data_IF_281035745793
#
_entry.id   IF_281035745793
#
_cell.length_a   1.000
_cell.length_b   1.000
_cell.length_c   1.000
_cell.angle_alpha   90.00
_cell.angle_beta   90.00
_cell.angle_gamma   90.00
#
_symmetry.space_group_name_H-M   'P 1'
#
loop_
_entity.id
_entity.type
_entity.pdbx_description
1 polymer ?
#
# COMPACT_ATOMS: atom_id res chain seq x y z
N UNK A 1 -22.48 -16.86 35.20
CA UNK A 1 -22.92 -16.49 34.04
C UNK A 1 -21.75 -17.39 33.44
N UNK A 2 -21.98 -18.28 31.96
CA UNK A 2 -20.41 -18.67 31.02
C UNK A 2 -19.74 -17.25 30.10
N UNK A 3 -18.76 -17.21 31.03
CA UNK A 3 -17.95 -16.11 30.07
C UNK A 3 -17.14 -17.10 28.95
N UNK A 4 -17.69 -16.63 27.39
CA UNK A 4 -16.81 -16.98 26.34
C UNK A 4 -15.26 -15.98 25.62
N UNK A 5 -14.34 -16.80 25.60
CA UNK A 5 -13.36 -16.40 25.50
C UNK A 5 -13.20 -16.14 24.38
N UNK A 6 -12.63 -14.79 23.78
CA UNK A 6 -12.91 -14.45 22.01
C UNK A 6 -11.41 -14.72 21.88
N UNK A 7 -11.03 -15.92 20.33
CA UNK A 7 -10.31 -16.45 20.19
C UNK A 7 -9.42 -15.35 19.44
N UNK A 8 -10.24 -14.93 18.45
CA UNK A 8 -9.40 -13.59 17.49
C UNK A 8 -10.50 -12.63 17.04
N UNK A 9 -9.74 -11.24 17.06
CA UNK A 9 -10.95 -10.31 15.62
C UNK A 9 -11.09 -10.97 14.68
N UNK A 10 -12.23 -11.17 13.94
CA UNK A 10 -12.52 -11.67 12.65
C UNK A 10 -12.17 -10.71 11.51
N UNK A 11 -12.87 -9.62 11.79
CA UNK A 11 -12.93 -8.19 10.98
C UNK A 11 -13.24 -6.99 12.44
N UNK A 12 -12.99 -6.00 11.71
CA UNK A 12 -12.98 -4.38 12.01
C UNK A 12 -13.76 -3.73 10.27
N UNK A 13 -14.50 -3.16 11.38
CA UNK A 13 -15.40 -1.73 10.02
C UNK A 13 -14.77 -0.16 10.42
N UNK A 14 -14.46 0.31 9.62
CA UNK A 14 -13.30 1.65 9.88
C UNK A 14 -14.08 3.11 9.17
N UNK A 15 -15.18 3.75 9.33
CA UNK A 15 -15.28 4.57 8.96
C UNK A 15 -14.72 5.70 8.12
N UNK A 16 -14.87 5.83 6.86
CA UNK A 16 -14.10 6.88 6.06
C UNK A 16 -15.62 7.74 5.03
N UNK A 17 -15.22 9.44 4.93
CA UNK A 17 -15.78 9.78 4.05
C UNK A 17 -15.62 9.75 2.68
N UNK A 18 -14.98 9.52 2.25
CA UNK A 18 -14.37 9.34 0.90
C UNK A 18 -13.14 8.06 0.90
N UNK A 19 -14.08 7.26 0.04
CA UNK A 19 -13.72 5.47 -0.18
C UNK A 19 -12.27 5.82 -1.34
N UNK A 20 -12.16 6.90 -2.00
CA UNK A 20 -11.39 6.83 -3.52
C UNK A 20 -10.38 7.37 -2.59
N UNK A 21 -10.31 8.58 -1.52
CA UNK A 21 -9.17 8.28 -0.73
C UNK A 21 -8.66 7.50 -0.35
N UNK A 22 -9.53 7.22 0.51
CA UNK A 22 -9.06 5.68 1.68
C UNK A 22 -8.53 4.89 0.59
N UNK A 23 -9.05 4.32 -0.36
CA UNK A 23 -8.23 2.86 -1.42
C UNK A 23 -7.10 3.54 -1.54
N UNK A 24 -6.80 4.77 -2.08
CA UNK A 24 -4.99 5.08 -2.24
C UNK A 24 -4.36 5.17 -1.22
N UNK A 25 -4.76 5.56 0.22
CA UNK A 25 -3.84 5.63 0.92
C UNK A 25 -3.75 3.74 1.72
N UNK A 26 -4.65 3.43 2.24
CA UNK A 26 -4.49 1.94 2.45
C UNK A 26 -4.11 1.31 1.98
N UNK A 27 -4.44 0.89 0.34
CA UNK A 27 -3.74 0.19 -0.36
C UNK A 27 -1.92 0.50 -0.36
N UNK A 28 -1.34 1.51 -0.16
CA UNK A 28 0.15 2.16 -0.34
C UNK A 28 0.49 1.50 0.97
N UNK A 29 -0.02 2.25 2.41
CA UNK A 29 0.43 1.67 3.81
C UNK A 29 0.23 0.16 4.00
N UNK A 30 -1.23 -0.46 4.14
CA UNK A 30 -1.03 -1.88 4.72
C UNK A 30 -0.88 -2.96 3.48
N UNK A 31 -0.80 -2.62 2.30
CA UNK A 31 -0.18 -3.29 0.89
C UNK A 31 1.05 -2.98 1.19
N UNK A 32 2.42 -2.54 2.27
CA UNK A 32 3.63 -2.86 2.42
C UNK A 32 3.17 -4.24 3.03
N UNK A 33 2.64 -4.25 4.18
CA UNK A 33 2.39 -6.01 5.04
C UNK A 33 1.89 -6.84 4.03
N UNK A 34 1.68 -6.63 2.76
CA UNK A 34 0.68 -7.75 1.54
C UNK A 34 -0.29 -7.43 1.64
N UNK A 35 -0.85 -6.78 2.60
CA UNK A 35 -2.39 -7.04 2.95
C UNK A 35 -2.73 -6.35 0.90
N UNK A 36 -3.99 -7.37 0.86
CA UNK A 36 -4.89 -7.06 -1.03
C UNK A 36 -6.47 -6.44 -0.53
N UNK A 37 -6.89 -5.73 -1.25
CA UNK A 37 -8.14 -5.24 -1.24
C UNK A 37 -8.78 -6.86 -1.91
N UNK A 38 -9.33 -7.81 -1.01
CA UNK A 38 -9.72 -9.17 -1.43
C UNK A 38 -11.52 -9.04 -1.36
N UNK A 39 -12.16 -8.52 -1.26
CA UNK A 39 -13.82 -7.23 -1.77
C UNK A 39 -14.13 -6.20 -1.69
N UNK A 40 -14.61 -6.01 -2.87
CA UNK A 40 -15.30 -4.62 -2.55
C UNK A 40 -16.82 -4.79 -2.52
N UNK A 41 -17.35 -3.69 -2.39
CA UNK A 41 -18.88 -3.22 -2.88
C UNK A 41 -19.41 -2.29 -3.16
N UNK A 42 -20.10 -1.59 -3.45
CA UNK A 42 -20.38 0.03 -3.71
C UNK A 42 -20.19 1.14 -2.72
N UNK A 43 -20.31 0.29 -1.61
CA UNK A 43 -20.08 1.84 0.04
C UNK A 43 -18.89 0.98 0.76
N UNK A 44 -18.44 -0.13 0.25
CA UNK A 44 -16.83 -0.41 1.38
C UNK A 44 -16.02 -1.42 0.38
N UNK A 45 -14.71 -1.43 0.52
CA UNK A 45 -14.06 -2.69 0.60
C UNK A 45 -13.10 -3.22 2.02
N UNK A 46 -13.34 -4.57 1.25
CA UNK A 46 -11.98 -5.09 2.82
C UNK A 46 -10.94 -5.77 2.41
N UNK A 47 -9.73 -5.27 3.27
CA UNK A 47 -8.60 -5.71 2.68
C UNK A 47 -7.85 -6.49 3.75
N UNK A 48 -7.13 -7.73 3.51
CA UNK A 48 -6.57 -8.45 4.44
C UNK A 48 -5.66 -9.65 3.66
N UNK A 49 -5.21 -10.35 3.71
CA UNK A 49 -4.44 -11.58 3.58
C UNK A 49 -5.11 -12.48 2.71
N UNK A 50 -4.20 -13.86 2.15
CA UNK A 50 -5.12 -14.47 1.03
C UNK A 50 -6.86 -15.08 1.66
N UNK A 51 -6.40 -15.41 3.38
CA UNK A 51 -7.17 -16.47 3.88
C UNK A 51 -7.92 -15.71 4.18
N UNK A 52 -7.96 -14.36 5.16
CA UNK A 52 -8.58 -13.50 5.86
C UNK A 52 -9.31 -11.98 5.25
N UNK A 53 -9.97 -11.22 5.84
CA UNK A 53 -10.95 -10.06 5.64
C UNK A 53 -11.01 -9.28 7.05
N UNK A 54 -9.80 -8.80 7.04
CA UNK A 54 -9.49 -7.88 8.62
C UNK A 54 -9.98 -6.92 9.06
N UNK A 55 -9.64 -6.24 7.60
CA UNK A 55 -10.06 -4.43 7.73
C UNK A 55 -10.66 -4.17 6.91
N UNK A 56 -12.00 -3.67 7.03
CA UNK A 56 -12.79 -2.76 6.17
C UNK A 56 -12.87 -1.86 6.25
N UNK A 57 -12.98 -0.83 5.04
CA UNK A 57 -13.35 0.70 4.69
C UNK A 57 -14.31 1.06 4.23
N UNK A 58 -15.72 1.38 5.29
CA UNK A 58 -16.74 1.82 4.64
C UNK A 58 -17.19 3.14 4.91
N UNK A 59 -17.54 3.73 3.42
CA UNK A 59 -18.42 4.80 3.22
C UNK A 59 -18.91 5.92 4.55
N UNK A 60 -18.59 6.24 5.23
CA UNK A 60 -19.56 7.67 6.18
C UNK A 60 -19.15 8.44 6.34
N UNK A 61 -20.77 9.56 5.62
CA UNK A 61 -20.46 10.66 5.53
C UNK A 61 -20.58 11.41 7.33
N UNK A 62 -20.25 10.65 8.19
CA UNK A 62 -20.12 11.20 9.35
C UNK A 62 -18.84 10.88 10.22
N UNK A 63 -18.13 10.13 9.61
CA UNK A 63 -16.54 9.54 10.07
C UNK A 63 -16.55 10.71 10.88
N UNK A 64 -15.87 10.22 12.08
CA UNK A 64 -14.97 11.62 12.54
C UNK A 64 -13.52 11.77 12.41
N UNK A 65 -13.07 10.19 12.34
CA UNK A 65 -11.76 9.90 12.22
C UNK A 65 -10.82 9.45 13.85
N UNK A 66 -11.68 9.56 15.14
CA UNK A 66 -11.39 9.46 16.18
C UNK A 66 -11.03 7.50 16.68
N UNK A 67 -10.84 7.26 15.31
CA UNK A 67 -10.67 5.86 15.59
C UNK A 67 -9.18 5.11 15.67
N UNK A 68 -9.06 4.45 16.91
CA UNK A 68 -7.43 3.72 17.00
C UNK A 68 -7.36 2.16 16.34
N UNK A 69 -6.68 2.00 15.70
CA UNK A 69 -6.37 0.85 15.08
C UNK A 69 -5.62 -0.08 15.18
N UNK A 70 -4.39 -1.13 16.07
CA UNK A 70 -3.29 -1.70 16.02
C UNK A 70 -3.07 -3.02 15.04
N UNK A 71 -2.88 -2.83 14.25
CA UNK A 71 -1.71 -4.25 13.97
C UNK A 71 -1.42 -5.02 13.92
N UNK A 72 -0.85 -6.39 14.44
CA UNK A 72 0.42 -6.84 15.25
C UNK A 72 0.86 -7.76 13.93
N UNK A 73 2.06 -7.65 13.88
CA UNK A 73 3.31 -7.76 13.03
C UNK A 73 4.31 -8.66 13.47
N UNK A 74 5.03 -9.62 12.99
CA UNK A 74 6.24 -10.37 13.31
C UNK A 74 7.59 -9.77 13.53
N UNK A 75 7.41 -8.81 13.02
CA UNK A 75 8.99 -8.05 12.44
C UNK A 75 9.05 -6.98 12.98
N UNK A 76 10.03 -6.33 13.21
CA UNK A 76 10.37 -4.72 12.96
C UNK A 76 10.43 -4.07 11.80
N UNK A 77 10.87 -4.97 10.34
CA UNK A 77 11.24 -4.73 9.24
C UNK A 77 9.67 -4.74 8.96
N UNK A 78 8.52 -5.04 8.80
CA UNK A 78 7.15 -4.47 8.54
C UNK A 78 6.77 -3.43 9.11
N UNK A 79 6.97 -3.23 10.58
CA UNK A 79 6.71 -1.63 11.48
C UNK A 79 7.63 -0.76 9.85
N UNK A 80 8.52 -0.88 9.75
CA UNK A 80 9.22 -0.24 9.38
C UNK A 80 9.13 0.44 7.91
N UNK A 81 8.49 -0.49 7.06
CA UNK A 81 8.19 -0.74 5.81
C UNK A 81 6.45 -0.25 5.66
N UNK A 82 5.38 -0.25 6.40
CA UNK A 82 4.20 -0.15 6.44
C UNK A 82 4.07 1.42 6.74
N UNK A 83 5.21 2.25 7.72
CA UNK A 83 5.10 3.56 8.42
C UNK A 83 5.72 4.26 7.11
N UNK A 84 7.13 3.69 6.23
CA UNK A 84 7.31 4.53 5.03
C UNK A 84 6.89 4.56 4.11
N UNK A 85 5.59 3.39 3.48
CA UNK A 85 4.42 3.23 2.73
C UNK A 85 3.68 4.67 3.34
N UNK A 86 2.83 4.44 4.11
CA UNK A 86 2.11 5.04 5.07
C UNK A 86 2.21 6.62 4.91
N UNK A 87 3.75 7.36 5.12
CA UNK A 87 4.13 8.41 5.31
C UNK A 87 3.98 9.05 3.01
N UNK A 88 4.60 8.02 2.76
CA UNK A 88 4.90 8.46 1.12
C UNK A 88 2.93 8.73 0.66
N UNK A 89 2.49 7.87 0.78
CA UNK A 89 0.39 8.07 0.96
C UNK A 89 0.07 9.14 1.28
N UNK A 90 0.70 10.05 2.03
CA UNK A 90 0.23 11.16 2.06
C UNK A 90 -0.09 11.20 3.56
N UNK A 91 0.06 10.19 4.81
CA UNK A 91 -0.36 10.10 5.72
C UNK A 91 0.51 10.87 6.91
N UNK A 92 0.23 11.55 7.96
CA UNK A 92 0.49 12.17 9.00
C UNK A 92 1.32 11.48 10.16
N UNK A 93 2.83 11.64 10.01
CA UNK A 93 3.09 11.48 11.22
C UNK A 93 2.85 11.39 12.77
N UNK A 94 2.60 10.22 13.47
CA UNK A 94 1.76 10.33 14.95
C UNK A 94 3.12 9.56 15.57
N UNK A 95 4.22 9.02 15.00
CA UNK A 95 4.69 8.34 16.10
C UNK A 95 6.32 7.49 15.30
N UNK A 96 7.36 7.83 14.81
CA UNK A 96 8.17 7.35 13.90
C UNK A 96 8.32 5.49 14.68
N UNK A 97 8.33 4.46 13.54
CA UNK A 97 9.53 3.27 14.64
C UNK A 97 10.04 3.33 15.39
N UNK A 98 9.55 2.28 16.36
CA UNK A 98 10.79 2.91 17.44
C UNK A 98 10.27 1.87 18.37
N UNK A 99 10.88 1.92 19.60
CA UNK A 99 10.13 1.24 20.87
C UNK A 99 9.44 2.09 21.91
N UNK A 100 8.71 1.87 22.44
CA UNK A 100 7.87 1.98 23.40
C UNK A 100 8.50 1.22 24.49
N UNK A 101 9.01 2.02 25.27
CA UNK A 101 9.67 1.66 26.78
C UNK A 101 8.37 1.10 27.69
N UNK A 102 7.28 2.53 27.71
CA UNK A 102 6.22 2.42 28.67
C UNK A 102 4.73 1.47 28.24
N UNK A 103 5.16 1.06 27.15
CA UNK A 103 4.25 -0.09 27.10
C UNK A 103 4.74 -1.48 27.05
N UNK A 104 5.95 -1.64 27.39
CA UNK A 104 6.48 -3.20 27.23
C UNK A 104 8.23 -2.89 26.53
N UNK A 105 8.43 -3.91 27.28
CA UNK A 105 9.95 -3.79 26.48
C UNK A 105 10.59 -4.03 25.14
N UNK A 106 9.28 -5.10 24.83
CA UNK A 106 9.55 -5.38 23.51
C UNK A 106 8.45 -4.61 22.41
N UNK A 107 7.68 -3.88 22.91
CA UNK A 107 6.60 -2.99 22.18
C UNK A 107 7.90 -2.15 21.11
N UNK A 108 7.47 -2.47 19.90
CA UNK A 108 8.22 -1.92 18.65
C UNK A 108 6.83 -1.64 17.76
N UNK A 109 6.58 -0.10 17.38
CA UNK A 109 5.72 0.64 16.47
C UNK A 109 5.94 1.30 16.12
N UNK A 110 4.84 1.71 15.06
CA UNK A 110 4.95 3.19 14.03
C UNK A 110 3.61 3.55 14.57
N UNK A 111 3.24 4.63 14.20
CA UNK A 111 1.48 5.42 14.09
C UNK A 111 1.78 6.13 12.85
N UNK A 112 0.80 6.52 12.11
CA UNK A 112 0.50 7.18 11.13
C UNK A 112 -1.25 7.44 11.05
N UNK A 113 -1.06 8.95 11.31
CA UNK A 113 -2.99 9.69 11.09
C UNK A 113 -3.20 9.16 9.56
N UNK A 114 -4.31 8.66 9.35
CA UNK A 114 -4.80 9.19 7.89
C UNK A 114 -5.14 9.98 7.90
N UNK A 115 -6.31 10.34 6.70
CA UNK A 115 -6.89 11.44 6.39
C UNK A 115 -7.92 12.24 7.16
N UNK A 116 -8.35 10.85 7.23
CA UNK A 116 -9.59 11.08 8.40
C UNK A 116 -9.38 11.32 9.51
N UNK A 117 -8.48 11.29 10.14
CA UNK A 117 -7.88 11.43 11.87
C UNK A 117 -7.72 10.35 12.30
N UNK A 118 -7.57 8.96 11.61
CA UNK A 118 -7.29 7.27 12.29
C UNK A 118 -6.49 7.13 12.58
N UNK A 119 -5.97 7.09 13.92
CA UNK A 119 -4.71 6.78 14.45
C UNK A 119 -4.44 5.08 13.98
N UNK A 120 -3.73 4.91 13.25
CA UNK A 120 -3.06 3.26 12.85
C UNK A 120 -1.51 3.22 12.82
N UNK A 121 -1.52 2.34 13.63
CA UNK A 121 -0.81 1.47 14.02
C UNK A 121 -0.03 0.20 13.70
N UNK A 122 1.03 -0.33 13.93
CA UNK A 122 1.25 -1.53 13.39
C UNK A 122 2.67 -1.84 14.55
N UNK A 123 2.70 -2.77 15.24
CA UNK A 123 3.09 -3.13 16.59
C UNK A 123 3.24 -4.70 16.04
N UNK A 124 5.55 -5.14 16.67
CA UNK A 124 5.50 -6.15 16.84
C UNK A 124 6.01 -6.41 17.93
N UNK A 125 6.15 -7.43 18.65
CA UNK A 125 6.91 -7.65 19.77
C UNK A 125 8.40 -8.77 19.73
N UNK A 126 8.58 -8.90 19.03
CA UNK A 126 9.89 -9.29 18.06
C UNK A 126 11.30 -8.99 19.06
N UNK A 127 12.23 -9.80 19.55
CA UNK A 127 13.06 -9.49 20.44
C UNK A 127 14.27 -9.58 19.16
N UNK A 128 15.30 -8.45 19.75
CA UNK A 128 16.29 -8.30 18.65
C UNK A 128 17.44 -9.18 18.89
N UNK A 129 16.75 -10.25 20.61
CA UNK A 129 18.55 -11.31 20.40
C UNK A 129 18.40 -12.29 19.78
N UNK A 130 17.82 -12.93 18.64
CA UNK A 130 17.73 -13.67 18.01
C UNK A 130 18.54 -14.15 16.41
N UNK A 131 18.87 -12.85 16.18
CA UNK A 131 19.60 -12.79 14.70
C UNK A 131 21.08 -12.94 14.86
N UNK A 132 21.41 -13.60 15.67
CA UNK A 132 22.52 -14.07 16.00
C UNK A 132 23.20 -15.64 16.70
N UNK A 133 22.34 -16.75 16.22
CA UNK A 133 23.39 -17.56 16.50
C UNK A 133 22.87 -18.83 15.48
N UNK A 134 23.64 -18.53 14.17
CA UNK A 134 24.22 -20.07 13.12
C UNK A 134 24.85 -20.40 14.01
N UNK A 135 24.02 -21.45 14.12
CA UNK A 135 24.79 -22.73 15.07
C UNK A 135 25.92 -23.28 13.89
N UNK A 136 26.99 -23.13 13.56
CA UNK A 136 28.13 -23.29 12.45
C UNK A 136 28.48 -24.80 12.59
N UNK A 137 28.25 -25.99 12.11
CA UNK A 137 28.21 -27.47 12.29
C UNK A 137 29.15 -27.19 10.77
N UNK A 138 30.18 -26.78 10.98
CA UNK A 138 31.06 -26.91 9.78
C UNK A 138 31.56 -29.02 9.74
N UNK A 139 30.74 -28.97 8.53
CA UNK A 139 31.28 -30.49 7.85
C UNK A 139 32.30 -30.16 7.28
N UNK A 140 33.65 -30.81 7.23
CA UNK A 140 34.51 -31.22 6.85
C UNK A 140 34.81 -31.85 5.73
N UNK A 141 35.47 -30.93 4.48
CA UNK A 141 35.38 -31.70 3.74
C UNK A 141 36.88 -32.27 3.42
N UNK A 142 37.36 -33.01 3.16
CA UNK A 142 38.65 -33.42 2.99
C UNK A 142 38.85 -34.14 1.69
N UNK A 143 39.20 -33.56 0.38
CA UNK A 143 40.27 -34.10 -0.32
C UNK A 143 39.83 -35.22 -1.35
N UNK A 144 39.98 -34.82 -2.69
CA UNK A 144 41.08 -34.71 -3.70
C UNK A 144 40.35 -34.42 -5.16
N UNK A 145 41.88 -33.99 -6.05
CA UNK A 145 41.30 -33.89 -7.10
C UNK A 145 41.34 -34.70 -8.30
N UNK A 146 40.95 -34.25 -9.25
CA UNK A 146 41.01 -35.03 -10.59
C UNK A 146 41.35 -34.59 -11.95
N UNK A 147 41.91 -34.94 -12.71
CA UNK A 147 42.76 -33.77 -13.89
C UNK A 147 42.07 -33.32 -14.81
N UNK A 148 42.59 -32.36 -15.49
CA UNK A 148 42.28 -31.51 -16.96
C UNK A 148 42.40 -32.61 -17.86
N UNK A 149 41.68 -32.27 -19.15
CA UNK A 149 41.41 -33.40 -20.34
C UNK A 149 41.04 -31.92 -21.31
N UNK A 150 42.37 -31.64 -21.94
CA UNK A 150 42.09 -30.94 -23.12
C UNK A 150 41.60 -31.42 -24.87
N UNK A 151 40.39 -30.69 -25.48
CA UNK A 151 40.59 -31.17 -26.71
C UNK A 151 39.25 -30.09 -27.64
N UNK A 152 39.36 -29.28 -28.23
CA UNK A 152 39.67 -28.99 -29.52
C UNK A 152 38.83 -28.97 -30.39
N UNK A 153 38.48 -28.20 -31.33
CA UNK A 153 37.91 -27.78 -32.84
C UNK A 153 36.49 -26.82 -32.50
N UNK A 154 36.55 -25.28 -33.06
CA UNK A 154 36.79 -25.01 -34.53
C UNK A 154 35.62 -25.03 -35.58
N UNK A 155 35.11 -23.62 -35.46
CA UNK A 155 34.90 -23.08 -36.94
C UNK A 155 33.58 -23.42 -37.57
N UNK A 156 32.61 -22.96 -37.76
CA UNK A 156 32.80 -21.69 -39.24
C UNK A 156 31.10 -21.09 -39.04
N UNK A 157 31.52 -19.47 -39.72
CA UNK A 157 31.02 -18.85 -40.28
C UNK A 157 29.06 -18.87 -40.78
N UNK A 158 28.55 -18.06 -41.31
CA UNK A 158 28.44 -16.41 -41.65
C UNK A 158 27.39 -15.78 -41.62
N UNK A 159 26.94 -14.22 -40.78
CA UNK A 159 26.35 -13.53 -42.21
C UNK A 159 25.21 -13.81 -42.68
N UNK A 160 24.04 -12.97 -43.23
CA UNK A 160 24.08 -11.68 -42.98
C UNK A 160 22.66 -11.28 -43.40
N UNK A 161 21.98 -9.92 -42.93
CA UNK A 161 21.55 -8.97 -43.50
C UNK A 161 21.31 -9.48 -45.10
N UNK A 162 19.48 -8.47 -45.33
CA UNK A 162 19.23 -7.40 -45.05
C UNK A 162 17.70 -7.04 -45.65
N UNK A 163 17.03 -6.11 -44.98
CA UNK A 163 16.35 -4.90 -45.92
C UNK A 163 14.94 -4.85 -46.19
N UNK A 164 13.75 -4.23 -46.23
CA UNK A 164 12.80 -3.70 -46.90
C UNK A 164 11.57 -3.46 -46.32
N UNK A 165 11.49 -1.78 -46.16
CA UNK A 165 11.60 -0.60 -46.81
C UNK A 165 10.24 -0.16 -47.59
N UNK A 166 9.87 1.31 -47.02
CA UNK A 166 8.74 1.85 -47.93
C UNK A 166 7.61 1.44 -48.22
N UNK A 167 6.13 2.21 -48.65
CA UNK A 167 5.92 4.12 -48.23
C UNK A 167 4.99 4.47 -48.63
N UNK A 168 4.02 5.53 -48.46
CA UNK A 168 3.51 5.97 -49.18
C UNK A 168 2.21 6.77 -48.58
N UNK A 169 1.37 7.66 -47.92
CA UNK A 169 1.77 9.02 -48.35
C UNK A 169 0.13 9.67 -49.06
N UNK A 170 -0.21 10.97 -48.50
CA UNK A 170 -1.20 11.91 -48.75
C UNK A 170 -3.08 11.52 -48.25
N UNK A 171 -3.52 12.09 -47.98
CA UNK A 171 -3.81 13.80 -48.44
C UNK A 171 -4.37 14.46 -47.82
N UNK A 172 -4.20 15.88 -48.13
CA UNK A 172 -4.36 16.90 -47.64
C UNK A 172 -6.36 17.44 -47.81
N UNK A 173 -6.69 18.26 -46.91
CA UNK A 173 -8.03 19.49 -47.14
C UNK A 173 -8.75 19.69 -46.43
N UNK A 174 -9.80 20.44 -45.92
CA UNK A 174 -9.62 22.07 -46.15
C UNK A 174 -10.28 22.87 -45.31
N UNK A 175 -9.97 23.96 -44.47
CA UNK A 175 -10.97 25.24 -44.09
C UNK A 175 -12.62 25.43 -43.21
N UNK A 176 -12.22 26.28 -42.91
CA UNK A 176 -13.43 27.30 -42.62
C UNK A 176 -14.51 27.15 -41.13
N UNK A 177 -15.03 27.97 -40.36
CA UNK A 177 -15.17 29.20 -40.01
C UNK A 177 -15.58 29.48 -38.66
N UNK A 178 -15.03 30.63 -38.09
CA UNK A 178 -16.42 30.85 -36.99
C UNK A 178 -17.33 31.10 -36.74
N UNK A 179 -17.73 30.91 -35.18
CA UNK A 179 -17.59 32.36 -34.68
C UNK A 179 -19.37 32.72 -34.55
N UNK A 180 -19.83 32.76 -33.50
CA UNK A 180 -20.51 34.04 -32.83
C UNK A 180 -20.75 34.22 -30.98
N UNK A 181 -20.75 35.18 -30.81
CA UNK A 181 -21.02 35.37 -29.34
C UNK A 181 -22.46 35.14 -28.53
N UNK A 182 -22.49 35.41 -27.47
CA UNK A 182 -22.94 36.27 -26.91
C UNK A 182 -22.92 35.93 -25.18
N UNK A 183 -22.71 37.39 -24.24
CA UNK A 183 -23.42 36.98 -23.16
C UNK A 183 -24.54 37.61 -23.00
N UNK A 184 -25.61 37.54 -21.87
CA UNK A 184 -25.69 38.57 -20.62
C UNK A 184 -26.95 37.91 -19.47
N UNK A 185 -26.55 38.73 -18.44
CA UNK A 185 -27.42 39.18 -17.55
C UNK A 185 -28.82 38.57 -16.88
N UNK A 186 -28.37 38.63 -15.43
CA UNK A 186 -29.19 38.72 -14.58
C UNK A 186 -30.70 38.97 -14.21
N UNK A 187 -31.01 38.18 -13.06
CA UNK A 187 -31.78 39.03 -11.70
C UNK A 187 -31.78 37.99 -10.44
N UNK A 188 -31.33 39.06 -9.09
CA UNK A 188 -31.51 39.21 -8.46
C UNK A 188 -33.39 39.38 -8.24
N UNK A 189 -33.28 38.41 -6.62
CA UNK A 189 -34.74 38.74 -5.71
C UNK A 189 -33.54 38.53 -4.31
N UNK A 190 -34.22 40.09 -3.53
CA UNK A 190 -34.14 39.97 -1.91
C UNK A 190 -35.25 39.65 -1.66
N UNK A 191 -35.26 39.27 -0.36
CA UNK A 191 -36.37 39.60 0.44
C UNK A 191 -35.89 38.42 1.85
N UNK A 192 -35.37 39.32 3.21
CA UNK A 192 -35.87 39.48 4.25
C UNK A 192 -37.46 39.38 4.44
N UNK A 193 -37.40 38.44 5.86
CA UNK A 193 -38.22 38.76 6.51
C UNK A 193 -37.78 38.14 8.08
N UNK A 194 -37.33 39.39 8.54
CA UNK A 194 -37.17 39.36 10.53
C UNK A 194 -38.85 38.80 10.78
N UNK A 195 -39.00 38.17 11.87
CA UNK A 195 -40.06 38.37 12.99
C UNK A 195 -39.69 37.16 14.27
N UNK A 196 -39.11 38.13 15.28
CA UNK A 196 -39.15 37.73 17.00
C UNK A 196 -39.15 36.15 16.92
#
# INVERSE_FOLDING_TARGET
MKQTAIVALDHISVPVRDLKTARSFYKAALGALGMKINMEVDDAFGMGSKKEKIFWLVRDKKATGDGHYALRVDSRDEVNAFYAAAIRAGGKNNGKPGLRPNYGPNYYAAFVTDREGNNIEVVCYANVRSLGKTNGSSRRVTGRPAKRAMASRQRASAAAKRTGSTSSRSTSGTKRSSGVRRAAKRRSHSKSSRRR
#
